data_IF_994584926362
#
_entry.id   IF_994584926362
#
_cell.length_a   1.000
_cell.length_b   1.000
_cell.length_c   1.000
_cell.angle_alpha   90.00
_cell.angle_beta   90.00
_cell.angle_gamma   90.00
#
_symmetry.space_group_name_H-M   'P 1'
#
loop_
_entity.id
_entity.type
_entity.pdbx_description
1 polymer ?
#
# COMPACT_ATOMS: atom_id res chain seq x y z
N UNK A 1 -22.33 -3.16 14.20
CA UNK A 1 -21.84 -4.17 12.85
C UNK A 1 -20.64 -3.44 12.75
N UNK A 2 -19.39 -4.06 13.04
CA UNK A 2 -17.68 -3.29 12.26
C UNK A 2 -17.95 -3.30 10.71
N UNK A 3 -18.03 -2.09 9.81
CA UNK A 3 -17.94 -1.93 8.88
C UNK A 3 -16.61 -2.55 8.18
N UNK A 4 -17.46 -3.63 7.06
CA UNK A 4 -16.07 -4.16 6.17
C UNK A 4 -15.87 -3.34 4.87
N UNK A 5 -14.39 -2.67 5.75
CA UNK A 5 -13.48 -1.65 4.64
C UNK A 5 -14.06 -2.45 2.95
N UNK A 6 -14.74 -1.38 2.81
CA UNK A 6 -15.14 -1.73 0.67
C UNK A 6 -13.58 -1.72 0.49
N UNK A 7 -13.17 -2.41 -0.03
CA UNK A 7 -11.58 -3.04 -0.17
C UNK A 7 -11.86 -1.66 -1.57
N UNK A 8 -11.18 -0.50 -1.92
CA UNK A 8 -11.05 0.26 -2.57
C UNK A 8 -10.55 -0.53 -3.89
N UNK A 9 -11.58 0.29 -5.02
CA UNK A 9 -11.16 -0.96 -6.21
C UNK A 9 -9.52 -0.69 -6.64
N UNK A 10 -9.42 -2.00 -6.93
CA UNK A 10 -7.19 -2.46 -6.56
C UNK A 10 -6.78 -1.58 -7.88
N UNK A 11 -7.54 -1.35 -8.19
CA UNK A 11 -6.65 -0.10 -9.87
C UNK A 11 -5.99 0.71 -9.40
N UNK A 12 -6.11 1.10 -8.32
CA UNK A 12 -4.96 2.59 -8.13
C UNK A 12 -4.74 2.72 -6.52
N UNK A 13 -4.63 1.56 -5.66
CA UNK A 13 -4.23 1.93 -4.42
C UNK A 13 -2.87 1.55 -4.67
N UNK A 14 -2.36 1.07 -5.30
CA UNK A 14 -0.65 0.54 -5.85
C UNK A 14 0.05 1.68 -6.08
N UNK A 15 -0.69 2.39 -7.27
CA UNK A 15 -0.33 3.97 -7.47
C UNK A 15 -0.60 4.38 -6.50
N UNK A 16 -0.96 5.01 -5.75
CA UNK A 16 -1.45 6.03 -4.23
C UNK A 16 -0.37 5.47 -3.26
N UNK A 17 -0.18 4.13 -3.10
CA UNK A 17 1.06 3.62 -2.27
C UNK A 17 2.56 4.12 -2.93
N UNK A 18 2.49 4.27 -4.14
CA UNK A 18 4.02 4.48 -4.88
C UNK A 18 4.11 5.90 -4.92
N UNK A 19 2.99 7.05 -5.16
CA UNK A 19 2.79 8.43 -5.02
C UNK A 19 3.42 8.84 -3.10
N UNK A 20 2.83 7.83 -2.78
CA UNK A 20 3.56 8.38 -1.32
C UNK A 20 4.48 8.09 -0.88
N UNK A 21 4.94 6.83 -1.43
CA UNK A 21 6.49 5.93 -0.81
C UNK A 21 7.17 7.20 -2.18
N UNK A 22 6.94 7.70 -3.28
CA UNK A 22 7.91 8.64 -3.84
C UNK A 22 8.05 10.15 -3.41
N UNK A 23 7.28 10.74 -1.87
CA UNK A 23 6.56 11.86 -1.88
C UNK A 23 7.62 11.90 -0.91
N UNK A 24 8.25 10.66 0.19
CA UNK A 24 9.43 10.35 0.92
C UNK A 24 10.55 9.74 0.08
N UNK A 25 10.76 10.41 -1.45
CA UNK A 25 12.02 10.55 -2.17
C UNK A 25 12.74 8.87 -2.49
N UNK A 26 11.70 8.10 -2.52
CA UNK A 26 12.11 6.32 -2.72
C UNK A 26 11.34 6.47 -4.34
N UNK A 27 12.52 6.34 -5.27
CA UNK A 27 11.87 5.95 -6.81
C UNK A 27 11.07 4.93 -6.67
N UNK A 28 10.10 5.03 -7.66
CA UNK A 28 9.18 3.93 -8.20
C UNK A 28 9.04 2.42 -7.94
N UNK A 29 10.64 2.05 -8.73
CA UNK A 29 11.26 1.48 -8.78
C UNK A 29 11.54 0.26 -7.62
N UNK A 30 11.73 1.35 -6.75
CA UNK A 30 12.76 0.60 -5.33
C UNK A 30 11.23 0.30 -4.15
N UNK A 31 10.09 1.44 -4.38
CA UNK A 31 8.71 0.95 -3.96
C UNK A 31 8.32 0.13 -4.22
N UNK A 32 7.78 -0.79 -6.06
CA UNK A 32 7.97 -1.78 -6.67
C UNK A 32 7.66 -2.76 -5.42
N UNK A 33 9.57 -3.03 -5.67
CA UNK A 33 10.19 -3.95 -5.31
C UNK A 33 10.12 -4.17 -3.59
N UNK A 34 10.27 -2.93 -3.04
CA UNK A 34 10.01 -3.44 -1.23
C UNK A 34 8.92 -3.61 -1.46
N UNK A 35 7.42 -2.89 -1.87
CA UNK A 35 5.91 -3.84 -1.74
C UNK A 35 5.68 -5.37 -2.18
N UNK A 36 6.39 -5.77 -3.17
CA UNK A 36 6.42 -6.84 -3.78
C UNK A 36 7.69 -7.81 -2.95
N UNK A 37 8.46 -7.45 -2.91
CA UNK A 37 9.11 -8.09 -1.36
C UNK A 37 8.20 -8.67 0.16
N UNK A 38 7.88 -7.32 0.66
CA UNK A 38 6.94 -7.16 1.72
C UNK A 38 5.76 -8.51 1.39
N UNK A 39 4.92 -8.23 0.04
CA UNK A 39 4.46 -8.95 -0.70
C UNK A 39 4.72 -10.31 -0.09
N UNK A 40 5.83 -11.41 -0.88
CA UNK A 40 6.19 -12.38 -0.72
C UNK A 40 6.72 -12.78 1.05
N UNK A 41 7.12 -11.59 1.51
CA UNK A 41 7.44 -12.51 3.18
C UNK A 41 6.13 -12.54 3.32
N UNK A 42 5.10 -12.05 3.52
CA UNK A 42 4.00 -12.18 4.28
C UNK A 42 2.99 -12.93 3.80
N UNK A 43 3.34 -13.63 2.10
CA UNK A 43 2.33 -14.80 1.66
C UNK A 43 1.11 -13.66 1.02
N UNK A 44 0.88 -12.27 0.80
CA UNK A 44 0.01 -11.51 0.18
C UNK A 44 0.25 -11.24 -1.18
N UNK A 45 -0.98 -10.68 -1.67
CA UNK A 45 -0.73 -9.96 -3.17
C UNK A 45 -0.62 -8.61 -2.68
N UNK A 46 0.22 -8.17 -3.78
CA UNK A 46 0.59 -6.51 -3.58
C UNK A 46 -0.32 -5.33 -3.55
N UNK A 47 -1.19 -6.00 -3.91
CA UNK A 47 -2.72 -4.80 -4.05
C UNK A 47 -2.72 -5.12 -2.07
N UNK A 48 -3.09 -5.90 -1.53
CA UNK A 48 -3.08 -6.09 -0.11
C UNK A 48 -2.35 -5.49 0.82
N UNK A 49 -0.58 -5.44 0.44
CA UNK A 49 0.38 -5.04 1.30
C UNK A 49 0.30 -3.41 0.87
N UNK A 50 -0.02 -3.21 -0.29
CA UNK A 50 -0.50 -1.36 -0.71
C UNK A 50 -2.19 -0.42 0.37
N UNK A 51 -2.50 -1.49 0.24
CA UNK A 51 -3.84 -1.11 0.99
C UNK A 51 -3.57 -1.15 2.93
N UNK A 52 -3.04 -1.84 3.18
CA UNK A 52 -2.39 -2.09 4.58
C UNK A 52 -1.54 -0.57 4.53
N UNK A 53 -0.57 -0.24 3.67
CA UNK A 53 0.32 0.75 4.09
C UNK A 53 -0.08 2.04 3.59
N UNK A 54 -1.26 2.07 3.06
CA UNK A 54 -2.51 3.34 2.96
C UNK A 54 -3.04 3.27 4.44
N UNK A 55 -3.26 2.51 4.42
CA UNK A 55 -4.48 3.03 5.82
C UNK A 55 -3.23 2.81 7.26
N UNK A 56 -2.20 2.22 7.47
CA UNK A 56 -1.17 2.83 8.22
C UNK A 56 -0.96 4.06 7.86
N UNK A 57 -0.99 4.57 7.03
CA UNK A 57 -0.49 6.15 6.76
C UNK A 57 -1.46 7.13 7.12
N UNK A 58 -2.66 7.06 6.47
CA UNK A 58 -3.92 7.67 6.87
C UNK A 58 -4.10 7.59 8.25
N UNK A 59 -4.26 6.53 9.14
CA UNK A 59 -4.59 6.44 10.42
C UNK A 59 -3.24 7.03 11.68
N UNK A 60 -2.04 7.05 10.58
CA UNK A 60 -1.02 7.78 11.16
C UNK A 60 -1.01 9.83 11.43
N UNK A 61 -2.04 10.04 10.97
CA UNK A 61 -2.30 11.61 10.48
C UNK A 61 -3.40 11.81 11.59
N UNK A 62 -4.04 11.28 12.27
CA UNK A 62 -5.05 11.84 12.86
C UNK A 62 -4.72 12.22 14.23
#
# INVERSE_FOLDING_TARGET
>A
MPVRPAAPPATDVVGLALEVLAAQGLTRPAANAALASLAKERGLTVARCAALVVAAVDGRSG
#
